data_IF_609263182404
#
_entry.id   IF_609263182404
#
_cell.length_a   1.000
_cell.length_b   1.000
_cell.length_c   1.000
_cell.angle_alpha   90.00
_cell.angle_beta   90.00
_cell.angle_gamma   90.00
#
_symmetry.space_group_name_H-M   'P 1'
#
loop_
_entity.id
_entity.type
_entity.pdbx_description
1 polymer ?
#
# COMPACT_ATOMS: atom_id res chain seq x y z
N UNK A 1 10.78 1.04 -5.20
CA UNK A 1 11.86 1.07 -4.22
C UNK A 1 13.35 0.66 -4.76
N UNK A 2 12.96 -0.47 -5.56
CA UNK A 2 14.09 -1.02 -6.57
C UNK A 2 15.25 0.06 -6.93
N UNK A 3 15.25 1.18 -7.43
CA UNK A 3 16.37 2.31 -7.41
C UNK A 3 16.77 2.77 -6.68
N UNK A 4 16.06 3.10 -5.31
CA UNK A 4 16.80 3.08 -3.81
C UNK A 4 17.54 2.32 -3.38
N UNK A 5 17.00 0.98 -3.45
CA UNK A 5 17.94 0.18 -2.92
C UNK A 5 19.29 -0.19 -3.45
N UNK A 6 19.53 -0.13 -5.25
CA UNK A 6 20.04 -0.36 -5.98
C UNK A 6 21.32 1.03 -5.66
N UNK A 7 20.93 2.25 -4.91
CA UNK A 7 22.11 2.91 -4.69
C UNK A 7 21.66 4.40 -5.61
N UNK A 8 21.09 3.55 -6.61
CA UNK A 8 21.15 4.93 -7.98
C UNK A 8 20.10 6.40 -7.40
N UNK A 9 19.13 6.01 -6.89
CA UNK A 9 18.42 7.12 -6.07
C UNK A 9 18.48 7.42 -4.44
N UNK A 10 18.82 8.75 -3.92
CA UNK A 10 19.29 8.66 -2.63
C UNK A 10 18.11 8.65 -1.44
N UNK A 11 16.80 9.30 -2.48
CA UNK A 11 15.00 9.01 -2.07
C UNK A 11 14.42 8.51 -3.07
N UNK A 12 12.79 8.14 -2.41
CA UNK A 12 11.88 8.16 -3.14
C UNK A 12 10.66 8.23 -2.51
N UNK A 13 9.71 8.67 -2.65
CA UNK A 13 8.18 8.43 -2.77
C UNK A 13 7.87 7.09 -3.08
N UNK A 14 6.82 6.47 -2.48
CA UNK A 14 6.09 5.04 -2.60
C UNK A 14 5.11 4.88 -1.81
N UNK A 15 3.84 3.78 -2.14
CA UNK A 15 3.31 3.92 -1.10
C UNK A 15 3.79 2.41 -0.73
N UNK A 16 3.39 2.48 0.72
CA UNK A 16 3.57 1.61 2.12
C UNK A 16 3.29 0.39 1.63
N UNK A 17 2.09 -0.15 0.59
CA UNK A 17 1.94 -1.30 -0.02
C UNK A 17 2.89 -1.90 -0.57
N UNK A 18 3.64 -1.07 -1.57
CA UNK A 18 4.43 -1.28 -2.86
C UNK A 18 5.54 -1.39 -2.06
N UNK A 19 6.04 -0.78 -1.44
CA UNK A 19 7.04 -1.29 -0.57
C UNK A 19 7.03 -2.34 0.60
N UNK A 20 6.51 -2.65 0.91
CA UNK A 20 5.68 -4.01 1.51
C UNK A 20 5.73 -5.12 0.76
N UNK A 21 4.93 -4.99 -0.45
CA UNK A 21 4.62 -6.18 -1.40
C UNK A 21 6.23 -6.32 -1.99
N UNK A 22 7.17 -5.91 -2.29
CA UNK A 22 8.37 -5.73 -2.74
C UNK A 22 9.30 -6.61 -1.20
N UNK A 23 9.04 -6.00 -0.13
CA UNK A 23 9.67 -6.80 0.51
C UNK A 23 9.38 -8.13 1.10
N UNK A 24 8.05 -8.39 0.80
CA UNK A 24 7.57 -9.91 1.27
C UNK A 24 8.01 -10.49 -0.16
N UNK A 25 8.31 -10.13 -1.32
CA UNK A 25 8.58 -10.78 -2.35
C UNK A 25 10.43 -11.19 -2.13
N UNK A 26 11.17 -10.06 -2.49
CA UNK A 26 12.50 -10.34 -2.12
C UNK A 26 13.03 -9.26 -0.71
N UNK A 27 13.37 -10.48 -0.03
CA UNK A 27 14.31 -9.89 1.35
C UNK A 27 15.16 -9.56 1.01
N UNK A 28 15.81 -8.96 -0.12
CA UNK A 28 17.07 -8.12 -0.61
C UNK A 28 16.79 -6.68 -0.49
N UNK A 29 15.27 -6.32 -0.44
CA UNK A 29 14.81 -4.84 -0.70
C UNK A 29 15.49 -4.18 0.85
N UNK A 30 16.50 -3.20 0.41
CA UNK A 30 17.36 -2.43 1.51
C UNK A 30 16.87 -1.11 1.59
N UNK A 31 16.15 -1.12 0.85
CA UNK A 31 15.25 0.05 1.10
C UNK A 31 14.31 0.36 2.67
N UNK A 32 14.65 1.52 3.04
CA UNK A 32 14.02 1.46 4.57
C UNK A 32 13.02 3.23 4.49
N UNK A 33 11.68 2.78 5.41
CA UNK A 33 10.72 4.56 4.95
C UNK A 33 11.43 5.08 6.53
N UNK A 34 11.66 6.51 6.06
CA UNK A 34 11.78 7.63 6.41
C UNK A 34 10.63 8.28 7.42
N UNK A 35 9.59 8.80 6.60
CA UNK A 35 8.80 9.46 7.09
C UNK A 35 7.69 9.36 6.30
N UNK A 36 6.08 9.24 6.63
CA UNK A 36 4.95 9.29 6.51
C UNK A 36 4.53 10.24 5.95
N UNK A 37 3.77 10.43 4.75
CA UNK A 37 3.51 11.62 3.74
C UNK A 37 2.37 12.31 4.25
N UNK A 38 1.45 11.55 4.94
CA UNK A 38 0.03 11.78 4.49
C UNK A 38 -0.98 12.19 3.91
N UNK A 39 0.05 12.10 2.62
CA UNK A 39 -0.99 11.58 1.26
C UNK A 39 -0.95 10.57 0.81
N UNK A 40 -2.20 10.52 -0.05
CA UNK A 40 -2.48 8.99 -1.02
C UNK A 40 -2.75 7.83 0.12
N UNK A 41 -3.53 8.46 1.27
CA UNK A 41 -4.25 7.31 2.40
C UNK A 41 -4.51 6.36 0.98
N UNK A 42 -4.96 5.15 1.57
CA UNK A 42 -5.86 3.98 0.75
C UNK A 42 -5.43 3.23 1.77
N UNK A 43 -6.11 1.98 1.59
CA UNK A 43 -6.03 0.19 2.55
C UNK A 43 -5.93 -0.95 1.12
N UNK A 44 -5.17 -1.99 1.54
CA UNK A 44 -5.12 -3.16 0.49
C UNK A 44 -6.47 -3.75 1.67
N UNK A 45 -7.44 -4.33 0.97
CA UNK A 45 -8.59 -4.44 1.06
C UNK A 45 -8.77 -5.65 0.41
N UNK A 46 -10.00 -6.90 0.97
CA UNK A 46 -10.61 -7.88 0.11
C UNK A 46 -12.18 -7.35 -0.34
N UNK A 47 -12.46 -7.40 -1.27
CA UNK A 47 -13.85 -7.06 -2.17
C UNK A 47 -14.39 -8.54 -2.96
N UNK A 48 -15.55 -8.57 -2.79
CA UNK A 48 -16.82 -9.51 -3.49
C UNK A 48 -17.19 -8.95 -4.39
N UNK A 49 -18.37 -9.65 -5.26
CA UNK A 49 -19.05 -8.97 -5.80
C UNK A 49 -20.52 -8.64 -4.92
N UNK A 50 -20.97 -7.48 -4.99
CA UNK A 50 -22.26 -7.26 -3.95
C UNK A 50 -23.19 -8.55 -3.51
N UNK A 51 -23.82 -9.53 -4.73
CA UNK A 51 -24.41 -10.12 -4.68
C UNK A 51 -23.78 -11.79 -4.08
N UNK A 52 -22.86 -11.31 -4.33
CA UNK A 52 -21.79 -12.98 -3.51
C UNK A 52 -22.50 -12.92 -2.51
N UNK A 53 -22.42 -14.20 -1.79
CA UNK A 53 -22.81 -14.93 0.02
C UNK A 53 -21.35 -14.90 0.06
N UNK A 54 -19.95 -14.88 -0.16
CA UNK A 54 -18.69 -15.30 0.45
C UNK A 54 -18.83 -14.48 1.97
N UNK A 55 -18.28 -14.99 2.92
CA UNK A 55 -18.33 -15.04 3.67
C UNK A 55 -17.05 -15.29 4.49
N UNK A 56 -15.98 -16.15 3.96
CA UNK A 56 -14.37 -16.56 3.75
C UNK A 56 -13.79 -16.76 2.68
N UNK A 57 -12.67 -16.76 2.80
CA UNK A 57 -11.66 -16.76 1.86
C UNK A 57 -11.22 -18.35 1.86
N UNK A 58 -11.28 -19.27 3.09
CA UNK A 58 -11.09 -20.27 2.38
C UNK A 58 -11.37 -21.40 1.69
N UNK A 59 -10.46 -21.56 0.48
CA UNK A 59 -11.08 -22.59 -0.51
C UNK A 59 -11.42 -21.79 -1.57
N UNK A 60 -11.01 -20.50 -1.50
CA UNK A 60 -11.35 -19.35 -2.41
C UNK A 60 -10.43 -18.67 -3.92
N UNK A 61 -10.27 -18.57 -4.66
CA UNK A 61 -9.65 -17.47 -5.60
C UNK A 61 -9.50 -16.80 -5.51
N UNK A 62 -8.30 -15.59 -5.06
CA UNK A 62 -8.13 -14.53 -4.68
C UNK A 62 -7.14 -13.73 -5.82
N UNK A 63 -7.96 -12.67 -6.73
CA UNK A 63 -6.95 -11.93 -7.82
C UNK A 63 -6.21 -10.61 -7.18
N UNK A 64 -5.38 -10.35 -7.53
CA UNK A 64 -4.80 -9.32 -6.57
C UNK A 64 -3.41 -9.07 -7.64
N UNK A 65 -3.33 -7.63 -7.28
CA UNK A 65 -1.75 -7.39 -7.81
C UNK A 65 -0.60 -7.05 -6.74
N UNK A 66 -1.07 -7.13 -5.46
CA UNK A 66 -0.49 -7.96 -4.08
C UNK A 66 -0.07 -9.25 -3.85
N UNK A 67 0.44 -10.61 -4.44
CA UNK A 67 0.10 -11.82 -4.25
C UNK A 67 1.21 -11.94 -3.29
N UNK A 68 2.26 -11.38 -2.63
CA UNK A 68 3.34 -11.80 -1.87
C UNK A 68 2.66 -11.55 -0.59
N UNK A 69 1.76 -10.04 -0.12
CA UNK A 69 1.34 -9.40 1.37
C UNK A 69 -0.01 -10.70 1.08
N UNK A 70 -1.12 -11.14 0.15
CA UNK A 70 -1.90 -11.72 0.39
C UNK A 70 -1.77 -12.75 0.96
N UNK A 71 -0.95 -13.41 0.33
CA UNK A 71 0.04 -15.19 0.80
C UNK A 71 0.48 -15.01 1.80
N UNK A 72 1.03 -13.75 2.33
CA UNK A 72 1.35 -13.45 3.94
C UNK A 72 -0.05 -13.09 4.86
N UNK A 73 -0.58 -13.16 4.64
CA UNK A 73 -2.00 -12.46 5.00
C UNK A 73 -2.39 -14.27 5.67
N UNK A 74 -2.48 -14.63 4.37
CA UNK A 74 -3.48 -15.70 4.39
C UNK A 74 -2.70 -16.92 5.21
N UNK A 75 -1.19 -16.97 5.33
CA UNK A 75 -0.56 -17.93 6.23
C UNK A 75 -0.48 -17.49 7.54
N UNK A 76 -0.32 -16.17 7.61
CA UNK A 76 -0.67 -15.55 9.13
C UNK A 76 -2.34 -16.02 10.02
N UNK A 77 -3.19 -16.19 9.21
CA UNK A 77 -4.24 -16.49 9.55
C UNK A 77 -5.01 -17.87 9.23
N UNK A 78 -3.89 -18.61 8.87
CA UNK A 78 -4.06 -20.21 9.06
C UNK A 78 -5.22 -20.36 7.44
N UNK A 79 -5.26 -19.68 6.72
CA UNK A 79 -5.94 -19.61 5.57
C UNK A 79 -5.84 -20.57 3.99
N UNK A 80 -6.26 -21.77 3.58
CA UNK A 80 -6.41 -22.09 2.74
C UNK A 80 -6.80 -21.41 1.51
N UNK A 81 -6.22 -20.77 0.46
CA UNK A 81 -6.98 -20.13 -0.34
C UNK A 81 -5.82 -20.14 -1.84
N UNK A 82 -6.39 -19.96 -2.90
CA UNK A 82 -5.33 -19.38 -4.19
C UNK A 82 -5.69 -18.23 -4.43
N UNK A 83 -4.16 -17.77 -4.69
CA UNK A 83 -4.06 -16.39 -5.18
C UNK A 83 -3.33 -16.37 -6.45
N UNK A 84 -4.03 -15.63 -7.32
CA UNK A 84 -3.57 -15.50 -8.84
C UNK A 84 -3.76 -14.04 -8.86
N UNK A 85 -2.26 -13.97 -9.56
CA UNK A 85 -1.59 -12.77 -9.64
C UNK A 85 -2.39 -12.31 -11.12
N UNK A 86 -2.46 -10.80 -11.07
CA UNK A 86 -3.02 -9.91 -12.01
C UNK A 86 -2.50 -8.59 -12.08
N UNK A 87 -1.61 -8.28 -13.53
CA UNK A 87 -1.38 -6.67 -13.76
C UNK A 87 -2.88 -6.43 -14.31
N UNK A 88 -3.54 -5.04 -13.74
CA UNK A 88 -4.27 -4.00 -14.20
C UNK A 88 -6.14 -5.20 -13.90
N UNK A 89 -6.66 -4.70 -14.18
CA UNK A 89 -8.35 -4.88 -14.40
C UNK A 89 -8.69 -5.97 -13.21
N UNK A 90 -8.23 -5.51 -11.96
CA UNK A 90 -8.11 -7.11 -10.61
C UNK A 90 -9.96 -7.13 -10.97
N UNK A 91 -10.78 -5.83 -10.40
CA UNK A 91 -12.22 -5.89 -10.43
C UNK A 91 -12.51 -6.66 -10.90
N UNK A 92 -12.39 -6.38 -12.78
CA UNK A 92 -12.93 -7.72 -13.51
C UNK A 92 -13.47 -9.19 -13.13
N UNK A 93 -11.84 -9.62 -12.54
CA UNK A 93 -11.80 -10.69 -12.43
C UNK A 93 -12.88 -11.98 -11.96
N UNK A 94 -14.39 -11.46 -11.13
CA UNK A 94 -14.86 -12.10 -10.33
C UNK A 94 -16.07 -12.03 -11.28
N UNK A 95 -16.07 -11.16 -12.44
CA UNK A 95 -17.12 -11.49 -13.23
C UNK A 95 -17.09 -12.65 -14.37
N UNK A 96 -15.62 -12.55 -14.98
CA UNK A 96 -15.51 -13.62 -16.00
C UNK A 96 -15.12 -14.88 -15.15
N UNK A 97 -15.05 -14.93 -14.29
CA UNK A 97 -15.36 -16.50 -13.75
C UNK A 97 -13.72 -16.64 -13.20
N UNK A 98 -12.85 -15.95 -13.26
CA UNK A 98 -10.77 -16.28 -12.77
C UNK A 98 -11.06 -16.27 -11.37
N UNK A 99 -11.55 -14.89 -10.44
CA UNK A 99 -11.22 -15.04 -8.80
C UNK A 99 -12.95 -14.94 -8.57
N UNK A 100 -13.16 -15.78 -6.80
CA UNK A 100 -14.34 -15.19 -6.51
C UNK A 100 -14.25 -13.91 -5.80
N UNK A 101 -13.35 -13.21 -5.70
CA UNK A 101 -13.36 -12.39 -4.92
C UNK A 101 -11.75 -11.46 -5.19
N UNK A 102 -11.36 -10.46 -4.90
CA UNK A 102 -10.34 -9.77 -5.15
C UNK A 102 -9.42 -8.70 -3.89
N UNK A 103 -8.37 -8.89 -4.18
CA UNK A 103 -7.58 -8.05 -2.62
C UNK A 103 -6.82 -6.89 -3.85
N UNK A 104 -7.77 -5.66 -3.31
CA UNK A 104 -7.07 -4.72 -4.69
C UNK A 104 -6.52 -3.21 -3.41
N UNK A 105 -6.44 -2.21 -3.92
CA UNK A 105 -6.34 -0.58 -3.28
C UNK A 105 -7.84 0.11 -3.10
N UNK A 106 -7.93 0.07 -2.26
CA UNK A 106 -9.07 1.18 -2.28
C UNK A 106 -8.93 2.49 -1.04
N UNK A 107 -9.37 3.38 -1.93
CA UNK A 107 -9.37 5.18 -1.74
C UNK A 107 -10.36 5.35 -0.84
N UNK A 108 -11.26 5.90 -1.73
CA UNK A 108 -12.75 6.31 -1.50
C UNK A 108 -13.79 4.92 -1.68
N UNK A 109 -13.43 4.12 -1.98
CA UNK A 109 -14.54 3.42 -2.74
C UNK A 109 -15.09 3.30 -4.11
N UNK A 110 -15.18 4.08 -4.74
CA UNK A 110 -15.77 4.48 -5.86
C UNK A 110 -15.44 3.62 -6.97
N UNK A 111 -14.15 3.27 -7.22
CA UNK A 111 -14.31 1.90 -7.97
C UNK A 111 -14.57 0.64 -7.83
N UNK A 112 -14.62 0.62 -6.51
CA UNK A 112 -15.39 -0.85 -5.92
C UNK A 112 -17.43 -0.94 -6.36
N UNK A 113 -17.48 0.57 -6.16
CA UNK A 113 -19.10 0.85 -6.24
C UNK A 113 -19.15 0.65 -7.80
N UNK A 114 -18.23 1.80 -8.86
CA UNK A 114 -18.50 1.34 -10.07
C UNK A 114 -18.52 -0.16 -10.65
N UNK A 115 -17.93 -0.74 -9.88
CA UNK A 115 -17.47 -2.21 -10.56
C UNK A 115 -18.54 -3.36 -9.64
N UNK A 116 -19.85 -2.86 -9.06
CA UNK A 116 -20.55 -3.53 -8.57
C UNK A 116 -20.02 -4.47 -7.22
N UNK A 117 -18.80 -4.12 -6.78
CA UNK A 117 -18.15 -4.75 -5.69
C UNK A 117 -18.10 -4.37 -4.33
N UNK A 118 -18.26 -4.99 -2.81
CA UNK A 118 -17.84 -4.33 -2.12
C UNK A 118 -17.27 -5.34 -1.42
N UNK A 119 -16.69 -4.49 -0.01
CA UNK A 119 -15.15 -4.34 0.49
C UNK A 119 -15.63 -5.55 1.63
N UNK A 120 -15.89 -6.41 1.94
CA UNK A 120 -15.79 -7.21 3.46
C UNK A 120 -14.39 -7.72 4.59
N UNK A 121 -13.23 -7.37 4.32
CA UNK A 121 -12.26 -7.10 4.62
C UNK A 121 -11.13 -6.27 4.61
N UNK A 122 -10.13 -5.87 5.58
CA UNK A 122 -8.71 -4.98 5.19
C UNK A 122 -7.63 -6.09 5.59
N UNK A 123 -6.49 -6.04 4.60
CA UNK A 123 -5.67 -6.22 4.93
C UNK A 123 -4.27 -5.45 5.49
N UNK A 124 -4.78 -4.02 4.95
CA UNK A 124 -3.54 -3.27 5.45
C UNK A 124 -3.86 -1.76 5.08
N UNK A 125 -3.37 -0.44 6.14
CA UNK A 125 -3.40 0.76 5.79
C UNK A 125 -2.53 1.15 4.39
N UNK A 126 -2.21 2.09 4.46
CA UNK A 126 -1.07 2.67 3.28
C UNK A 126 -1.14 3.77 3.27
N UNK A 127 0.11 4.72 2.90
CA UNK A 127 0.04 5.87 2.42
C UNK A 127 1.20 5.97 1.89
N UNK A 128 1.34 7.40 1.34
CA UNK A 128 2.77 7.88 0.55
C UNK A 128 3.96 7.73 1.84
N UNK A 129 4.64 7.58 1.81
CA UNK A 129 6.17 7.03 2.35
C UNK A 129 7.13 8.04 1.47
N UNK A 130 8.24 8.63 2.77
CA UNK A 130 9.29 8.65 1.81
C UNK A 130 10.50 7.43 2.12
N UNK A 131 11.04 7.12 1.14
CA UNK A 131 12.03 6.23 1.34
C UNK A 131 13.50 6.35 1.17
N UNK A 132 14.82 5.95 1.92
CA UNK A 132 16.11 5.73 1.04
C UNK A 132 17.16 4.57 0.90
N UNK A 133 18.01 4.13 0.70
CA UNK A 133 18.70 2.96 1.26
C UNK A 133 19.30 2.96 2.85
N UNK A 134 19.32 1.90 2.66
CA UNK A 134 19.81 1.47 4.42
C UNK A 134 21.01 2.03 4.43
N UNK A 135 21.89 2.31 3.87
CA UNK A 135 23.55 2.84 4.10
C UNK A 135 23.40 4.15 3.12
N UNK A 136 23.96 5.01 3.93
CA UNK A 136 24.14 5.90 3.33
C UNK A 136 25.41 6.59 3.29
N UNK A 137 26.05 7.76 3.12
CA UNK A 137 27.33 8.25 3.70
C UNK A 137 27.14 9.60 3.99
N UNK A 138 27.84 9.96 4.90
CA UNK A 138 27.54 11.10 5.97
C UNK A 138 27.15 12.23 5.33
N UNK A 139 27.67 13.01 4.23
CA UNK A 139 27.02 14.03 3.50
C UNK A 139 25.96 14.19 3.28
N UNK A 140 25.41 13.24 2.52
CA UNK A 140 23.92 12.62 1.84
C UNK A 140 22.87 12.10 3.41
N UNK A 141 23.60 11.79 4.68
CA UNK A 141 22.49 12.19 5.52
C UNK A 141 22.31 13.41 6.18
N UNK A 142 23.46 14.54 6.45
CA UNK A 142 23.10 15.38 6.67
C UNK A 142 22.15 16.61 5.88
N UNK A 143 22.11 16.04 4.39
CA UNK A 143 21.43 16.74 3.52
C UNK A 143 19.94 16.02 3.29
N UNK A 144 19.65 14.76 3.85
CA UNK A 144 18.29 13.78 4.01
C UNK A 144 17.69 14.45 5.12
N UNK A 145 18.64 14.94 6.50
CA UNK A 145 17.94 15.26 7.69
C UNK A 145 17.32 16.50 7.55
N UNK A 146 18.22 17.47 6.87
CA UNK A 146 17.48 18.82 6.48
C UNK A 146 16.33 18.46 5.92
N UNK A 147 16.15 17.93 4.53
CA UNK A 147 14.93 17.46 3.30
C UNK A 147 13.64 17.02 4.47
N UNK A 148 13.91 15.94 5.59
CA UNK A 148 13.20 15.36 6.09
C UNK A 148 12.43 16.50 6.97
N UNK A 149 13.33 17.49 7.55
CA UNK A 149 12.31 18.83 8.55
C UNK A 149 11.69 19.22 7.75
N UNK A 150 12.25 20.17 5.99
CA UNK A 150 11.49 20.65 5.80
C UNK A 150 10.43 19.66 4.99
N UNK A 151 10.20 18.77 4.94
CA UNK A 151 8.73 17.70 4.83
C UNK A 151 7.76 17.83 6.40
N UNK A 152 8.59 17.37 7.26
CA UNK A 152 7.65 17.48 8.63
C UNK A 152 7.10 19.16 9.03
N UNK A 153 7.67 20.18 8.75
CA UNK A 153 7.49 21.24 8.58
C UNK A 153 6.26 21.75 7.65
N UNK A 154 6.00 21.48 6.63
CA UNK A 154 4.82 21.00 5.56
C UNK A 154 3.57 20.15 5.69
N UNK A 155 3.95 19.21 6.64
CA UNK A 155 2.92 18.46 7.06
C UNK A 155 2.07 18.83 8.25
N UNK A 156 2.73 19.33 9.12
CA UNK A 156 2.59 20.08 10.55
C UNK A 156 2.09 21.63 10.29
N UNK A 157 2.26 22.38 9.20
CA UNK A 157 1.48 23.35 9.09
C UNK A 157 0.37 23.24 8.22
N UNK A 158 0.14 21.81 7.63
CA UNK A 158 -0.99 21.23 6.79
C UNK A 158 -2.40 21.36 7.77
N UNK A 159 -2.04 20.71 9.16
CA UNK A 159 -2.73 20.81 9.84
C UNK A 159 -3.12 21.16 11.46
N UNK A 160 -2.18 22.91 10.76
CA UNK A 160 -2.12 23.63 11.94
C UNK A 160 -3.11 25.43 11.38
N UNK A 161 -4.13 25.89 12.25
CA UNK A 161 -4.35 26.89 11.91
C UNK A 161 -3.85 28.35 12.54
N UNK A 162 -3.88 29.64 11.75
CA UNK A 162 -3.35 30.55 12.61
C UNK A 162 -4.75 31.65 13.18
N UNK A 163 -4.60 32.14 14.92
CA UNK A 163 -5.92 32.73 14.75
C UNK A 163 -5.03 33.72 15.45
N UNK A 164 -5.68 34.91 14.24
CA UNK A 164 -5.52 36.26 14.81
C UNK A 164 -6.15 36.64 15.62
N UNK A 165 -6.29 37.19 16.65
CA UNK A 165 -7.47 38.11 17.69
C UNK A 165 -6.55 39.64 17.34
N UNK A 166 -7.53 40.62 17.06
CA UNK A 166 -6.76 41.80 17.49
C UNK A 166 -7.55 42.43 18.78
N UNK A 167 -7.11 42.57 19.76
CA UNK A 167 -7.08 43.26 20.62
C UNK A 167 -7.30 44.69 20.80
#
# INVERSE_FOLDING_TARGET
PSLVSKGVADLGIVGENVLAEQAATNNKITAKPLLKLGFSKCKLAFAKPLNSKLRSLKNKKIATSYPALVKKYLKKNSITAEVIKINGSVELTPYIGIADCICDLVSSGATLEANNLVEFNSLMDSEAVLISPVTLNKIRQNNIVSLIKRFEGVINAAESKYVMLNA
#
